data_IF_484644651587
#
_entry.id   IF_484644651587
#
_cell.length_a   1.000
_cell.length_b   1.000
_cell.length_c   1.000
_cell.angle_alpha   90.00
_cell.angle_beta   90.00
_cell.angle_gamma   90.00
#
_symmetry.space_group_name_H-M   'P 1'
#
loop_
_entity.id
_entity.type
_entity.pdbx_description
1 polymer ?
#
# COMPACT_ATOMS: atom_id res chain seq x y z
N UNK A 1 17.32 -16.56 7.46
CA UNK A 1 16.80 -15.14 8.34
C UNK A 1 17.19 -13.98 8.42
N UNK A 2 18.58 -13.67 8.68
CA UNK A 2 18.81 -12.45 8.68
C UNK A 2 18.79 -11.57 7.29
N UNK A 3 18.77 -11.98 6.16
CA UNK A 3 18.43 -11.42 4.87
C UNK A 3 17.32 -10.74 4.67
N UNK A 4 16.33 -11.96 5.22
CA UNK A 4 14.77 -11.28 5.48
C UNK A 4 14.75 -10.17 6.30
N UNK A 5 15.11 -9.87 7.49
CA UNK A 5 14.92 -9.13 8.28
C UNK A 5 15.61 -7.76 7.80
N UNK A 6 16.39 -7.67 7.12
CA UNK A 6 17.05 -6.49 6.21
C UNK A 6 16.37 -6.25 5.09
N UNK A 7 15.84 -7.04 4.27
CA UNK A 7 15.04 -6.97 3.28
C UNK A 7 13.77 -6.01 3.60
N UNK A 8 13.16 -6.62 4.63
CA UNK A 8 11.61 -6.16 5.33
C UNK A 8 12.15 -4.70 5.95
N UNK A 9 13.40 -4.34 6.59
CA UNK A 9 13.55 -3.20 6.66
C UNK A 9 13.67 -1.96 5.62
N UNK A 10 14.54 -2.65 4.57
CA UNK A 10 14.96 -1.60 3.42
C UNK A 10 13.79 -1.46 2.50
N UNK A 11 12.81 -2.39 2.58
CA UNK A 11 11.71 -2.48 1.49
C UNK A 11 10.74 -1.52 1.95
N UNK A 12 10.33 -1.57 3.69
CA UNK A 12 9.79 -0.70 4.31
C UNK A 12 9.60 0.84 4.34
N UNK A 13 11.10 1.22 4.56
CA UNK A 13 11.78 2.66 4.37
C UNK A 13 11.37 3.03 3.57
N UNK A 14 11.54 2.37 2.01
CA UNK A 14 11.74 2.22 0.69
C UNK A 14 10.34 2.99 0.41
N UNK A 15 9.44 2.14 0.94
CA UNK A 15 8.04 2.34 0.71
C UNK A 15 7.37 3.26 1.38
N UNK A 16 7.69 3.63 2.87
CA UNK A 16 7.24 4.90 3.45
C UNK A 16 7.74 6.20 2.92
N UNK A 17 9.11 6.08 2.12
CA UNK A 17 9.61 7.21 1.26
C UNK A 17 8.83 8.01 0.07
N UNK A 18 8.29 6.72 -0.72
CA UNK A 18 7.87 6.77 -1.73
C UNK A 18 5.97 7.22 -1.57
N UNK A 19 5.44 6.94 -0.24
CA UNK A 19 4.11 7.56 0.11
C UNK A 19 4.53 8.57 0.96
N UNK A 20 5.80 9.04 1.17
CA UNK A 20 5.81 10.38 1.87
C UNK A 20 5.94 11.75 0.53
N UNK A 21 7.06 10.93 -0.02
CA UNK A 21 6.93 11.76 -1.59
C UNK A 21 6.15 12.19 -2.67
N UNK A 22 5.17 11.08 -2.63
CA UNK A 22 3.66 10.85 -3.41
C UNK A 22 2.85 11.66 -2.88
N UNK A 23 3.04 12.59 -1.51
CA UNK A 23 1.92 13.66 -0.64
C UNK A 23 2.33 14.54 -0.54
N UNK A 24 1.23 15.59 0.03
CA UNK A 24 2.30 16.82 0.88
C UNK A 24 1.52 18.33 -0.18
N UNK A 25 0.69 17.99 -1.47
CA UNK A 25 -0.39 18.92 -1.94
C UNK A 25 -1.47 18.89 -2.61
N UNK A 26 -2.78 19.01 -3.13
CA UNK A 26 -3.92 18.57 -3.82
C UNK A 26 -3.66 17.80 -4.76
N UNK A 27 -2.64 17.98 -6.08
CA UNK A 27 -2.20 17.53 -6.96
C UNK A 27 -1.37 16.05 -6.33
N UNK A 28 -0.99 15.87 -5.81
CA UNK A 28 -0.24 14.53 -5.32
C UNK A 28 -1.12 14.18 -4.73
N UNK A 29 -1.84 14.17 -3.31
CA UNK A 29 -2.75 13.78 -2.96
C UNK A 29 -4.15 13.27 -3.59
N UNK A 30 -4.34 13.87 -4.67
CA UNK A 30 -5.68 12.95 -5.78
C UNK A 30 -5.34 11.69 -6.47
N UNK A 31 -4.14 11.24 -6.22
CA UNK A 31 -3.33 10.10 -6.76
C UNK A 31 -3.65 8.88 -6.04
N UNK A 32 -4.18 9.10 -4.62
CA UNK A 32 -4.57 8.39 -3.39
C UNK A 32 -5.90 8.55 -3.09
N UNK A 33 -6.67 9.25 -3.90
CA UNK A 33 -8.28 9.55 -4.17
C UNK A 33 -8.78 8.32 -3.16
N UNK A 34 -9.36 7.37 -3.30
CA UNK A 34 -9.67 5.64 -2.89
C UNK A 34 -9.50 5.82 -1.78
N UNK A 35 -8.27 5.84 -1.36
CA UNK A 35 -8.14 6.02 0.17
C UNK A 35 -8.82 6.49 1.19
N UNK A 36 -8.81 8.21 0.88
CA UNK A 36 -9.74 8.78 1.61
C UNK A 36 -11.13 8.30 2.00
N UNK A 37 -11.54 8.76 3.14
CA UNK A 37 -13.23 8.65 3.46
C UNK A 37 -14.22 8.88 2.56
N UNK A 38 -15.32 8.52 2.57
CA UNK A 38 -16.11 8.88 1.32
C UNK A 38 -16.52 10.36 1.69
N UNK A 39 -16.63 10.17 2.92
CA UNK A 39 -17.03 12.05 2.80
C UNK A 39 -16.30 12.78 2.12
N UNK A 40 -14.61 12.90 2.30
CA UNK A 40 -13.98 13.82 1.90
C UNK A 40 -14.05 13.52 0.08
N UNK A 41 -14.55 12.08 -0.29
CA UNK A 41 -14.51 11.52 -1.44
C UNK A 41 -16.07 12.48 -2.28
N UNK A 42 -16.55 12.10 -1.52
CA UNK A 42 -17.82 13.53 -1.80
C UNK A 42 -17.71 14.59 -1.92
N UNK A 43 -16.94 15.67 -1.34
CA UNK A 43 -16.63 16.81 -1.18
C UNK A 43 -15.63 16.87 -2.91
N UNK A 44 -14.83 16.21 -2.77
CA UNK A 44 -13.62 16.45 -3.67
C UNK A 44 -13.91 16.06 -5.11
N UNK A 45 -15.20 15.29 -5.56
CA UNK A 45 -15.76 14.81 -6.70
C UNK A 45 -15.95 16.19 -7.39
N UNK A 46 -16.83 17.19 -6.66
CA UNK A 46 -17.68 18.21 -7.34
C UNK A 46 -16.32 19.82 -6.77
N UNK A 47 -15.21 19.30 -6.64
CA UNK A 47 -14.44 20.76 -6.69
C UNK A 47 -13.74 20.30 -7.90
N UNK A 48 -14.08 21.42 -8.39
CA UNK A 48 -13.69 21.99 -10.06
C UNK A 48 -12.15 21.64 -9.91
N UNK A 49 -11.25 21.95 -9.69
CA UNK A 49 -9.59 22.02 -9.82
C UNK A 49 -9.12 20.56 -10.17
N UNK A 50 -9.89 19.96 -8.92
CA UNK A 50 -9.40 18.37 -8.85
C UNK A 50 -10.72 16.94 -9.79
N UNK A 51 -11.55 17.53 -9.74
CA UNK A 51 -12.28 16.50 -10.55
C UNK A 51 -11.68 16.17 -11.84
N UNK A 52 -11.68 16.66 -12.73
CA UNK A 52 -11.03 16.12 -13.92
C UNK A 52 -9.45 15.52 -13.47
N UNK A 53 -8.95 15.24 -12.59
CA UNK A 53 -7.57 14.69 -12.04
C UNK A 53 -8.30 13.10 -11.21
N UNK A 54 -9.38 13.04 -11.00
CA UNK A 54 -9.87 12.05 -10.47
C UNK A 54 -9.71 10.65 -11.49
N UNK A 55 -8.81 9.79 -11.21
CA UNK A 55 -8.98 8.16 -11.75
C UNK A 55 -9.75 7.49 -10.42
N UNK A 56 -10.99 7.45 -11.00
CA UNK A 56 -11.80 6.09 -10.50
C UNK A 56 -11.19 4.82 -10.77
N UNK A 57 -10.78 3.69 -10.47
CA UNK A 57 -10.40 2.34 -10.41
C UNK A 57 -11.87 1.76 -10.14
N UNK A 58 -11.81 0.45 -10.93
CA UNK A 58 -12.87 -0.47 -10.27
C UNK A 58 -12.39 -1.00 -9.40
N UNK A 59 -12.87 -1.46 -8.16
CA UNK A 59 -12.20 -2.41 -7.12
C UNK A 59 -11.41 -3.54 -7.82
N UNK A 60 -11.66 -4.45 -8.91
CA UNK A 60 -11.11 -5.59 -9.30
C UNK A 60 -9.84 -5.17 -10.21
N UNK A 61 -10.00 -3.78 -11.10
CA UNK A 61 -8.85 -3.31 -11.39
C UNK A 61 -7.54 -3.02 -10.43
N UNK A 62 -8.12 -2.60 -9.52
CA UNK A 62 -6.95 -2.20 -8.67
C UNK A 62 -6.31 -3.40 -7.67
N UNK A 63 -7.39 -4.54 -7.33
CA UNK A 63 -6.90 -5.41 -7.06
C UNK A 63 -5.95 -6.56 -7.78
N UNK A 64 -6.15 -6.22 -8.91
CA UNK A 64 -5.34 -7.02 -10.45
C UNK A 64 -3.56 -6.23 -10.44
N UNK A 65 -4.08 -4.51 -10.23
CA UNK A 65 -2.86 -4.19 -10.50
C UNK A 65 -1.80 -4.18 -9.21
N UNK A 66 -2.54 -4.44 -7.74
CA UNK A 66 -1.80 -4.66 -6.49
C UNK A 66 -0.98 -5.85 -6.53
N UNK A 67 -1.97 -7.20 -7.19
CA UNK A 67 -1.16 -8.35 -7.30
C UNK A 67 0.38 -8.21 -8.39
N UNK A 68 -0.28 -7.88 -9.19
CA UNK A 68 0.81 -7.48 -10.08
C UNK A 68 1.98 -6.63 -9.92
N UNK A 69 1.89 -5.69 -9.17
CA UNK A 69 2.77 -4.04 -8.68
C UNK A 69 3.36 -4.92 -7.77
N UNK A 70 3.28 -5.44 -6.84
CA UNK A 70 3.57 -7.02 -5.68
C UNK A 70 4.53 -7.70 -6.21
N UNK A 71 3.92 -8.62 -6.90
CA UNK A 71 4.76 -9.38 -7.29
C UNK A 71 6.29 -9.55 -8.33
N UNK A 72 6.00 -8.20 -9.14
CA UNK A 72 6.97 -7.77 -9.49
C UNK A 72 8.55 -7.36 -7.98
N UNK A 73 7.83 -6.52 -7.23
CA UNK A 73 8.81 -5.82 -6.06
C UNK A 73 9.00 -7.04 -5.12
N UNK A 74 8.21 -8.40 -4.77
CA UNK A 74 8.35 -9.17 -3.74
C UNK A 74 8.95 -9.91 -4.59
N UNK A 75 9.01 -10.41 -6.34
CA UNK A 75 10.27 -11.61 -6.38
C UNK A 75 11.71 -10.78 -6.93
N UNK A 76 11.71 -9.73 -6.62
CA UNK A 76 13.24 -9.03 -7.15
C UNK A 76 13.54 -9.20 -5.68
N UNK A 77 12.71 -9.36 -4.23
CA UNK A 77 13.13 -9.31 -2.77
C UNK A 77 13.42 -10.74 -3.09
N UNK A 78 12.99 -11.65 -3.33
CA UNK A 78 12.65 -12.96 -3.68
C UNK A 78 13.57 -13.36 -4.04
N UNK A 79 14.44 -13.36 -5.10
CA UNK A 79 16.39 -13.69 -5.55
C UNK A 79 17.13 -13.63 -4.38
N UNK A 80 17.11 -12.34 -3.34
CA UNK A 80 17.74 -11.98 -2.65
C UNK A 80 17.69 -13.29 -1.34
N UNK A 81 16.62 -12.90 -0.87
CA UNK A 81 16.01 -13.91 0.46
C UNK A 81 15.91 -15.66 0.35
N UNK A 82 16.05 -15.90 -1.60
CA UNK A 82 15.58 -17.23 -1.87
C UNK A 82 16.50 -18.21 -0.74
N UNK A 83 15.61 -19.40 -0.28
CA UNK A 83 16.22 -20.73 0.78
C UNK A 83 16.12 -21.91 -0.56
N UNK A 84 16.71 -22.77 -0.05
CA UNK A 84 17.05 -24.12 -0.41
C UNK A 84 15.67 -25.38 -0.83
N UNK A 85 14.24 -24.23 -0.59
CA UNK A 85 13.57 -25.17 -0.99
C UNK A 85 12.15 -24.21 -1.33
N UNK A 86 10.94 -24.49 -2.03
CA UNK A 86 9.84 -24.52 -1.75
C UNK A 86 9.23 -23.69 -1.11
N UNK A 87 9.12 -24.00 0.03
CA UNK A 87 8.06 -23.97 1.22
C UNK A 87 9.02 -22.79 2.24
N UNK A 88 10.51 -22.75 1.88
CA UNK A 88 11.17 -21.81 2.80
C UNK A 88 11.00 -20.66 2.11
N UNK A 89 11.13 -20.41 0.50
CA UNK A 89 10.80 -19.54 -0.35
C UNK A 89 9.42 -18.79 -0.38
N UNK A 90 8.47 -19.91 -0.26
CA UNK A 90 7.18 -19.34 0.10
C UNK A 90 6.71 -18.48 1.43
N UNK A 91 7.37 -19.82 2.62
CA UNK A 91 7.22 -18.54 3.70
C UNK A 91 8.37 -17.43 4.31
N UNK A 92 9.45 -17.08 3.09
CA UNK A 92 9.97 -16.25 3.02
C UNK A 92 9.34 -15.02 2.24
N UNK A 93 8.36 -14.95 1.31
CA UNK A 93 7.93 -14.24 0.37
C UNK A 93 6.19 -13.24 1.43
N UNK A 94 5.54 -14.56 1.81
CA UNK A 94 4.47 -14.03 2.62
C UNK A 94 5.43 -13.49 3.93
N UNK A 95 6.43 -13.37 4.53
CA UNK A 95 6.72 -12.91 5.51
C UNK A 95 6.56 -11.44 5.29
N UNK A 96 7.90 -11.56 4.48
CA UNK A 96 8.36 -10.30 3.69
C UNK A 96 7.11 -9.77 3.16
N UNK A 97 6.19 -9.60 2.76
CA UNK A 97 4.79 -8.98 1.65
C UNK A 97 4.09 -8.68 3.45
N UNK A 98 3.96 -9.64 4.24
CA UNK A 98 2.81 -9.29 5.42
C UNK A 98 3.53 -8.20 6.57
N UNK A 99 4.95 -8.37 6.41
CA UNK A 99 5.64 -7.24 7.56
C UNK A 99 5.39 -5.94 6.34
N UNK A 100 5.72 -5.35 5.46
CA UNK A 100 5.24 -4.69 4.44
C UNK A 100 3.92 -4.29 4.32
N UNK A 101 2.86 -5.11 4.24
CA UNK A 101 1.68 -4.51 4.97
C UNK A 101 1.23 -4.50 6.06
N UNK A 102 1.95 -5.17 6.99
CA UNK A 102 1.60 -4.58 8.68
C UNK A 102 2.24 -2.86 8.45
N UNK A 103 2.95 -3.18 8.17
CA UNK A 103 3.96 -1.63 8.18
C UNK A 103 3.22 -0.43 7.57
N UNK A 104 2.91 -1.10 6.92
CA UNK A 104 1.87 0.16 6.25
C UNK A 104 0.09 0.63 6.77
N UNK A 105 -0.24 -0.59 7.17
CA UNK A 105 -1.42 -0.07 8.30
C UNK A 105 -0.58 0.43 9.21
N UNK A 106 0.14 -0.22 10.21
CA UNK A 106 0.59 0.20 11.92
C UNK A 106 0.78 1.40 11.52
N UNK A 107 2.06 1.93 10.84
CA UNK A 107 2.85 3.22 10.75
C UNK A 107 2.09 4.26 10.04
N UNK A 108 2.45 3.53 8.74
CA UNK A 108 1.26 4.61 7.62
C UNK A 108 0.37 4.49 7.28
N UNK A 109 -0.23 4.29 7.86
CA UNK A 109 -2.04 4.49 7.42
C UNK A 109 -2.25 5.44 9.29
N UNK A 110 -1.94 3.96 10.24
CA UNK A 110 -3.00 4.52 11.63
C UNK A 110 -2.36 5.74 12.34
N UNK A 111 -0.85 5.71 12.14
CA UNK A 111 0.08 6.62 12.96
C UNK A 111 0.02 8.35 12.47
N UNK A 112 1.04 7.88 10.75
CA UNK A 112 1.64 9.19 10.23
C UNK A 112 0.32 9.40 8.96
N UNK A 113 -0.58 8.97 8.32
CA UNK A 113 -1.26 9.47 7.30
C UNK A 113 -2.52 10.17 8.30
N UNK A 114 -3.07 9.12 9.33
CA UNK A 114 -4.46 10.03 9.96
C UNK A 114 -4.17 11.12 10.47
N UNK A 115 -2.83 11.37 11.04
CA UNK A 115 -2.67 12.47 11.83
C UNK A 115 -1.70 13.69 11.15
N UNK A 116 -1.22 13.69 9.74
CA UNK A 116 -0.36 14.58 9.10
C UNK A 116 -1.03 15.48 8.31
N UNK A 117 -1.26 16.78 8.34
CA UNK A 117 -2.30 17.56 7.56
C UNK A 117 -1.56 17.50 6.47
N UNK A 118 -0.19 16.72 5.74
CA UNK A 118 0.08 16.78 4.33
C UNK A 118 -0.62 16.17 3.69
N UNK A 119 -1.29 15.28 4.28
CA UNK A 119 -2.07 14.49 3.25
C UNK A 119 -3.91 15.26 3.28
N UNK A 120 -4.06 16.20 3.98
CA UNK A 120 -5.54 17.27 3.73
C UNK A 120 -5.66 17.55 2.54
N UNK A 121 -6.91 17.81 2.12
CA UNK A 121 -7.29 18.64 1.08
C UNK A 121 -7.39 20.30 1.23
N UNK A 122 -6.97 21.13 0.19
CA UNK A 122 -7.55 22.28 0.55
C UNK A 122 -9.06 22.53 0.51
N UNK A 123 -9.60 23.28 1.41
CA UNK A 123 -10.69 23.48 1.60
C UNK A 123 -11.56 22.66 2.79
N UNK A 124 -11.01 21.75 3.32
CA UNK A 124 -11.64 20.48 3.90
C UNK A 124 -10.89 20.53 5.83
N UNK A 125 -10.32 21.50 5.96
CA UNK A 125 -9.77 21.90 7.21
C UNK A 125 -10.30 21.59 8.16
N UNK A 126 -11.48 22.09 7.88
CA UNK A 126 -13.00 21.55 9.04
C UNK A 126 -12.88 20.21 9.59
N UNK A 127 -12.56 19.09 8.48
CA UNK A 127 -13.13 17.86 8.86
C UNK A 127 -12.14 17.03 9.23
N UNK A 128 -11.47 17.42 10.08
CA UNK A 128 -9.75 16.13 10.63
C UNK A 128 -10.50 15.11 11.46
N UNK A 129 -11.50 15.21 12.10
CA UNK A 129 -12.32 13.74 12.79
C UNK A 129 -12.59 12.72 11.59
N UNK A 130 -12.80 13.02 10.21
CA UNK A 130 -13.08 12.74 9.13
C UNK A 130 -11.98 11.78 8.90
N UNK A 131 -10.63 12.77 8.57
CA UNK A 131 -9.37 12.11 7.86
C UNK A 131 -8.83 11.11 8.79
N UNK A 132 -9.50 11.08 10.55
CA UNK A 132 -9.10 10.64 11.18
C UNK A 132 -9.65 8.81 11.32
N UNK A 133 -10.95 8.56 10.81
CA UNK A 133 -11.72 7.68 10.62
C UNK A 133 -10.38 6.11 10.05
N UNK A 134 -10.32 5.25 11.02
CA UNK A 134 -9.60 4.30 10.01
C UNK A 134 -10.25 3.39 9.25
N UNK A 135 -11.79 3.37 9.08
CA UNK A 135 -12.21 1.82 8.94
C UNK A 135 -12.07 1.65 7.16
N UNK A 136 -11.21 2.51 6.08
CA UNK A 136 -10.86 2.32 4.99
C UNK A 136 -9.60 1.84 5.32
N UNK A 137 -8.83 2.18 5.44
CA UNK A 137 -7.38 1.66 6.49
C UNK A 137 -7.17 -0.03 6.68
N UNK A 138 -8.38 -0.65 7.72
CA UNK A 138 -8.71 -1.42 8.01
C UNK A 138 -9.26 -2.55 6.80
N UNK A 139 -9.78 -2.22 6.13
CA UNK A 139 -10.91 -2.72 4.89
C UNK A 139 -9.57 -2.71 4.00
N UNK A 140 -8.46 -2.35 4.02
CA UNK A 140 -7.57 -2.01 2.77
C UNK A 140 -6.52 -2.92 3.57
N UNK A 141 -5.86 -3.12 4.85
CA UNK A 141 -5.22 -4.12 5.45
C UNK A 141 -5.80 -5.40 4.98
N UNK A 142 -7.03 -5.96 5.45
CA UNK A 142 -7.15 -7.14 5.47
C UNK A 142 -7.30 -7.34 3.46
N UNK A 143 -7.27 -6.66 2.91
CA UNK A 143 -7.24 -6.95 1.06
C UNK A 143 -6.27 -7.60 1.32
N UNK A 144 -4.90 -6.51 1.92
CA UNK A 144 -3.59 -6.99 1.80
C UNK A 144 -3.06 -8.06 1.90
N UNK A 145 -3.92 -8.83 3.10
CA UNK A 145 -3.15 -10.31 3.68
C UNK A 145 -3.59 -11.26 2.49
N UNK A 146 -4.54 -10.70 1.85
CA UNK A 146 -5.04 -11.75 1.09
C UNK A 146 -4.17 -11.56 -0.59
N UNK A 147 -4.11 -10.28 -0.77
CA UNK A 147 -3.16 -9.80 -2.32
C UNK A 147 -1.90 -10.79 -1.75
N UNK A 148 -0.96 -10.48 -0.59
CA UNK A 148 0.53 -10.88 -0.12
C UNK A 148 0.57 -12.24 -0.20
N UNK A 149 -0.54 -13.28 -0.10
CA UNK A 149 -0.53 -14.73 -0.05
C UNK A 149 -0.58 -15.14 -1.51
N UNK A 150 -1.19 -14.64 -2.24
CA UNK A 150 -1.32 -14.80 -4.09
C UNK A 150 -0.24 -14.27 -4.67
N UNK A 151 0.00 -13.53 -4.03
CA UNK A 151 1.74 -13.14 -4.64
C UNK A 151 2.81 -14.02 -4.07
N UNK A 152 2.98 -14.27 -3.12
CA UNK A 152 4.11 -15.29 -2.71
C UNK A 152 3.46 -16.43 -3.42
N UNK A 153 2.60 -16.70 -3.75
CA UNK A 153 2.54 -18.64 -4.26
C UNK A 153 2.98 -18.07 -5.37
N UNK A 154 2.94 -16.81 -6.37
CA UNK A 154 2.95 -16.24 -7.53
C UNK A 154 4.16 -16.66 -7.77
N UNK A 155 5.34 -15.73 -6.94
CA UNK A 155 6.77 -15.35 -6.96
C UNK A 155 7.21 -16.54 -6.66
N UNK A 156 6.73 -17.74 -5.51
CA UNK A 156 7.19 -18.65 -5.05
C UNK A 156 7.94 -19.74 -6.40
N UNK A 157 6.46 -19.97 -6.87
CA UNK A 157 6.42 -20.59 -8.11
C UNK A 157 7.57 -20.37 -9.42
N UNK A 158 7.45 -18.78 -9.94
CA UNK A 158 8.47 -18.20 -10.74
C UNK A 158 9.68 -18.73 -10.44
N UNK A 159 10.53 -18.67 -8.88
CA UNK A 159 11.28 -19.05 -8.52
C UNK A 159 11.72 -20.10 -8.26
N UNK A 160 10.57 -21.38 -8.47
CA UNK A 160 11.07 -22.92 -8.54
C UNK A 160 11.45 -23.19 -10.24
N UNK A 161 10.94 -22.30 -10.93
CA UNK A 161 11.66 -22.66 -12.40
C UNK A 161 13.14 -21.82 -12.37
N UNK A 162 13.46 -20.40 -12.08
CA UNK A 162 14.65 -19.96 -12.13
C UNK A 162 15.68 -20.72 -11.02
#
# INVERSE_FOLDING_TARGET
MMGLLIESIVLCLIFFVLCFLGTGNDEKNIKSFESYPDEIQSIIINNDRLKNKIVMKSPYISFISNVFIFSIVLLLCGFIIRAGGWKWNFLNIVILGQVLNAFDFLFIDMIWWRNTERVRFKGTEKLDSVYKNPKKHIKSFLKGIVVFVIVAAIDTIILSFI
#
